data_IF_398006663540
#
_entry.id   IF_398006663540
#
_cell.length_a   1.000
_cell.length_b   1.000
_cell.length_c   1.000
_cell.angle_alpha   90.00
_cell.angle_beta   90.00
_cell.angle_gamma   90.00
#
_symmetry.space_group_name_H-M   'P 1'
#
loop_
_entity.id
_entity.type
_entity.pdbx_description
1 polymer ?
#
# COMPACT_ATOMS: atom_id res chain seq x y z
N UNK A 1 -54.67 18.40 33.36
CA UNK A 1 -54.55 18.32 31.95
C UNK A 1 -52.74 18.42 31.40
N UNK A 2 -52.15 19.08 31.79
CA UNK A 2 -50.69 19.83 31.59
C UNK A 2 -49.69 18.40 31.65
N UNK A 3 -49.38 17.16 32.52
CA UNK A 3 -48.43 16.38 32.69
C UNK A 3 -49.22 15.14 31.30
N UNK A 4 -50.23 14.99 30.46
CA UNK A 4 -50.34 14.04 29.61
C UNK A 4 -49.92 14.57 27.67
N UNK A 5 -49.87 16.03 28.13
CA UNK A 5 -48.99 16.51 26.81
C UNK A 5 -47.55 16.76 26.54
N UNK A 6 -46.90 16.81 28.00
CA UNK A 6 -45.28 16.60 28.56
C UNK A 6 -44.89 15.46 27.95
N UNK A 7 -45.59 14.92 28.24
CA UNK A 7 -45.63 12.80 27.94
C UNK A 7 -45.30 12.60 26.66
N UNK A 8 -46.59 13.39 25.85
CA UNK A 8 -46.49 13.24 24.41
C UNK A 8 -45.56 13.60 24.08
N UNK A 9 -45.14 14.94 23.82
CA UNK A 9 -44.04 15.41 23.35
C UNK A 9 -42.80 14.73 24.10
N UNK A 10 -42.60 14.23 24.93
CA UNK A 10 -41.29 13.53 25.54
C UNK A 10 -41.43 12.10 25.04
N UNK A 11 -42.63 11.61 24.01
CA UNK A 11 -42.72 10.42 23.15
C UNK A 11 -42.21 10.54 21.69
N UNK A 12 -42.64 11.96 21.43
CA UNK A 12 -42.58 12.28 20.08
C UNK A 12 -41.12 12.28 19.74
N UNK A 13 -40.01 12.94 21.01
CA UNK A 13 -38.82 13.38 21.60
C UNK A 13 -37.93 12.12 21.32
N UNK A 14 -38.87 11.21 21.88
CA UNK A 14 -37.72 9.52 22.03
C UNK A 14 -37.73 8.77 20.25
N UNK A 15 -39.19 9.00 19.85
CA UNK A 15 -39.35 8.27 18.39
C UNK A 15 -38.41 9.29 17.54
N UNK A 16 -38.21 10.47 17.33
CA UNK A 16 -37.54 11.26 16.58
C UNK A 16 -35.62 10.61 17.09
N UNK A 17 -35.04 10.70 18.23
CA UNK A 17 -34.06 9.89 18.40
C UNK A 17 -33.55 8.53 17.98
N UNK A 18 -35.15 8.09 17.77
CA UNK A 18 -34.79 6.75 17.21
C UNK A 18 -34.47 6.39 15.98
N UNK A 19 -34.55 7.16 15.36
CA UNK A 19 -34.70 7.30 13.78
C UNK A 19 -33.15 7.60 12.91
N UNK A 20 -32.12 7.41 13.48
CA UNK A 20 -30.79 7.76 13.17
C UNK A 20 -30.80 6.46 12.23
N UNK A 21 -30.99 6.99 10.85
CA UNK A 21 -30.57 5.94 9.56
C UNK A 21 -29.39 5.61 9.77
N UNK A 22 -29.59 4.03 10.39
CA UNK A 22 -28.34 2.60 10.23
C UNK A 22 -27.57 2.48 9.12
N UNK A 23 -27.09 3.88 8.26
CA UNK A 23 -26.58 3.61 7.08
C UNK A 23 -25.87 1.81 6.92
N UNK A 24 -26.48 1.10 6.01
CA UNK A 24 -25.53 0.04 5.90
C UNK A 24 -24.19 0.28 5.18
N UNK A 25 -23.05 -0.37 6.42
CA UNK A 25 -21.81 -0.23 5.80
C UNK A 25 -21.62 -0.83 4.65
N UNK A 26 -21.84 -0.70 3.30
CA UNK A 26 -21.41 -1.98 2.13
C UNK A 26 -20.04 -1.93 1.93
N UNK A 27 -19.76 -3.12 3.06
CA UNK A 27 -18.29 -3.23 2.94
C UNK A 27 -18.10 -4.67 1.70
N UNK A 28 -17.74 -3.77 0.30
CA UNK A 28 -17.74 -4.48 -0.79
C UNK A 28 -16.12 -5.29 -0.73
N UNK A 29 -16.69 -6.57 -0.55
CA UNK A 29 -15.42 -7.73 -0.82
C UNK A 29 -14.75 -7.74 -1.94
N UNK A 30 -14.06 -7.00 -2.39
CA UNK A 30 -12.91 -6.71 -3.36
C UNK A 30 -12.05 -7.67 -3.58
N UNK A 31 -12.41 -8.63 -3.93
CA UNK A 31 -11.09 -9.47 -4.24
C UNK A 31 -10.12 -9.14 -5.28
N UNK A 32 -8.79 -8.67 -4.89
CA UNK A 32 -7.68 -8.49 -5.89
C UNK A 32 -7.32 -10.05 -6.25
N UNK A 33 -7.35 -9.89 -7.43
CA UNK A 33 -6.56 -10.92 -8.25
C UNK A 33 -5.18 -11.33 -8.43
N UNK A 34 -4.57 -12.80 -8.20
CA UNK A 34 -3.13 -12.96 -8.65
C UNK A 34 -3.10 -12.35 -9.89
N UNK A 35 -1.92 -11.44 -9.72
CA UNK A 35 -1.34 -10.80 -11.20
C UNK A 35 -1.60 -9.64 -11.11
N UNK A 36 -2.09 -9.10 -10.10
CA UNK A 36 -2.67 -7.42 -10.44
C UNK A 36 -0.71 -6.39 -10.24
N UNK A 37 -0.91 -5.95 -11.42
CA UNK A 37 -0.36 -5.09 -11.71
C UNK A 37 0.12 -3.64 -10.38
N UNK A 38 1.02 -3.68 -9.64
CA UNK A 38 1.61 -2.48 -8.85
C UNK A 38 2.35 -2.17 -9.48
N UNK A 39 2.78 -0.72 -9.90
CA UNK A 39 3.59 0.13 -10.12
C UNK A 39 4.23 0.77 -8.75
N UNK A 40 5.52 0.27 -8.48
CA UNK A 40 6.45 0.72 -7.09
C UNK A 40 7.01 2.15 -8.12
N UNK A 41 7.01 3.40 -6.90
CA UNK A 41 8.78 4.11 -6.95
C UNK A 41 9.12 4.08 -5.97
N UNK A 42 10.73 4.07 -6.81
CA UNK A 42 11.91 4.12 -5.21
C UNK A 42 12.04 5.74 -5.17
N UNK A 43 11.56 6.39 -3.77
CA UNK A 43 11.58 7.37 -3.14
C UNK A 43 12.88 8.24 -2.52
N UNK A 44 13.93 7.34 -2.69
CA UNK A 44 15.23 7.15 -1.95
C UNK A 44 16.58 6.28 -2.64
N UNK A 45 17.13 7.65 -2.91
CA UNK A 45 18.91 6.71 -3.83
C UNK A 45 19.33 5.92 -2.72
N UNK A 46 18.80 4.50 -3.37
CA UNK A 46 20.19 3.26 -2.92
C UNK A 46 20.93 3.36 -3.96
N UNK A 47 22.12 2.74 -2.88
CA UNK A 47 23.73 2.48 -3.68
C UNK A 47 24.61 1.41 -3.06
N UNK A 48 24.97 0.69 -3.43
CA UNK A 48 25.79 -0.50 -2.92
C UNK A 48 27.12 -0.23 -2.47
N UNK A 49 27.50 1.18 -2.00
CA UNK A 49 28.15 1.93 -1.50
C UNK A 49 27.77 1.59 0.24
N UNK A 50 26.65 2.36 0.17
CA UNK A 50 25.91 2.81 1.28
C UNK A 50 24.79 1.98 1.89
N UNK A 51 24.00 0.64 1.52
CA UNK A 51 23.80 0.21 1.51
C UNK A 51 24.07 -1.17 2.16
N UNK A 52 23.03 -1.74 3.40
CA UNK A 52 23.48 -2.58 3.81
C UNK A 52 22.08 -4.00 3.65
N UNK A 53 22.43 -5.32 3.98
CA UNK A 53 21.83 -6.46 3.51
C UNK A 53 20.84 -5.96 5.09
N UNK A 54 19.68 -6.21 4.62
CA UNK A 54 18.83 -6.20 6.02
C UNK A 54 17.95 -4.66 6.03
N UNK A 55 18.86 -3.65 5.38
CA UNK A 55 17.89 -2.09 5.53
C UNK A 55 16.87 -2.24 4.44
N UNK A 56 16.07 -1.60 5.31
CA UNK A 56 14.76 -1.03 4.68
C UNK A 56 15.12 -0.18 3.36
N UNK A 57 14.13 0.08 2.27
CA UNK A 57 14.09 0.46 1.22
C UNK A 57 12.60 2.02 1.48
N UNK A 58 12.81 3.56 1.09
CA UNK A 58 11.66 3.37 1.24
C UNK A 58 10.90 3.64 -0.44
N UNK A 59 9.95 2.87 -0.66
CA UNK A 59 9.07 2.11 -2.08
C UNK A 59 7.66 2.70 -1.56
N UNK A 60 7.67 3.33 -2.55
CA UNK A 60 6.00 4.16 -2.20
C UNK A 60 5.01 3.29 -4.08
N UNK A 61 3.59 3.29 -4.08
CA UNK A 61 2.84 2.52 -4.66
C UNK A 61 2.97 4.36 -5.82
N UNK A 62 3.40 3.71 -7.28
CA UNK A 62 3.31 5.07 -7.80
C UNK A 62 1.97 5.69 -8.16
N UNK A 63 1.00 4.73 -8.61
CA UNK A 63 -0.38 5.20 -9.26
C UNK A 63 -1.56 4.38 -8.16
N UNK A 64 -3.03 4.55 -8.25
CA UNK A 64 -3.67 4.06 -7.46
C UNK A 64 -4.05 2.66 -8.26
N UNK A 65 -4.44 1.44 -7.31
CA UNK A 65 -4.71 0.18 -7.70
C UNK A 65 -5.93 0.19 -7.92
N UNK A 66 -6.49 0.09 -9.01
CA UNK A 66 -8.51 0.44 -9.28
C UNK A 66 -8.83 -1.20 -9.46
N UNK A 67 -9.54 -1.65 -8.77
CA UNK A 67 -10.65 -3.24 -9.13
C UNK A 67 -11.95 -2.74 -9.27
N UNK A 68 -12.65 -2.99 -10.11
CA UNK A 68 -14.09 -2.52 -9.97
C UNK A 68 -14.90 -1.47 -9.62
N UNK A 69 -13.85 -0.71 -10.41
CA UNK A 69 -14.32 0.96 -9.71
C UNK A 69 -13.74 1.70 -8.95
N UNK A 70 -13.10 0.80 -7.68
CA UNK A 70 -12.50 0.84 -6.39
C UNK A 70 -10.72 1.19 -6.23
N UNK A 71 -10.59 1.98 -5.73
CA UNK A 71 -9.13 2.37 -5.00
C UNK A 71 -8.27 1.11 -4.19
N UNK A 72 -8.16 0.03 -4.79
CA UNK A 72 -7.89 -0.92 -3.59
C UNK A 72 -6.42 -0.45 -3.11
N UNK A 73 -5.40 0.06 -3.65
CA UNK A 73 -4.09 0.18 -2.99
C UNK A 73 -4.22 2.08 -3.59
N UNK A 74 -4.26 2.61 -3.01
CA UNK A 74 -3.71 4.49 -3.14
C UNK A 74 -1.99 4.24 -3.19
N UNK A 75 -1.96 5.11 -4.47
CA UNK A 75 -0.64 5.81 -4.86
C UNK A 75 -0.03 6.42 -3.59
N UNK A 76 1.36 6.52 -3.67
CA UNK A 76 1.80 6.88 -2.48
C UNK A 76 2.00 5.86 -1.03
N UNK A 77 1.20 4.76 -1.20
CA UNK A 77 1.18 3.82 0.21
C UNK A 77 2.64 3.81 -0.06
N UNK A 78 3.15 3.36 1.32
CA UNK A 78 4.31 2.90 1.71
C UNK A 78 4.23 1.17 1.46
N UNK A 79 5.23 1.01 0.89
CA UNK A 79 5.53 -0.68 0.32
C UNK A 79 7.20 -0.97 0.61
N UNK A 80 6.95 -1.76 1.81
CA UNK A 80 7.98 -2.59 2.71
C UNK A 80 8.79 -3.61 1.71
N UNK A 81 9.97 -2.67 1.64
CA UNK A 81 10.69 -3.43 0.53
C UNK A 81 12.27 -3.58 1.64
N UNK A 82 13.18 -4.63 1.41
CA UNK A 82 14.68 -4.93 1.62
C UNK A 82 15.76 -5.21 0.97
N UNK A 83 16.67 -4.47 1.06
CA UNK A 83 18.20 -4.90 0.59
C UNK A 83 18.21 -6.14 0.59
N UNK A 84 18.41 -7.13 -0.68
CA UNK A 84 18.63 -8.36 -0.01
C UNK A 84 20.55 -8.71 -0.32
N UNK A 85 20.79 -7.95 -1.37
CA UNK A 85 22.15 -8.00 -1.95
C UNK A 85 22.95 -6.50 -2.08
N UNK A 86 23.74 -6.03 -1.64
CA UNK A 86 25.01 -5.10 -1.53
C UNK A 86 26.31 -5.29 -1.66
N UNK A 87 26.42 -5.45 -3.09
CA UNK A 87 28.55 -5.53 -3.35
C UNK A 87 28.63 -4.28 -3.66
N UNK A 88 29.10 -3.70 -2.99
CA UNK A 88 30.55 -2.78 -2.91
C UNK A 88 31.37 -2.76 -4.78
N UNK A 89 31.42 -1.60 -5.35
CA UNK A 89 32.39 -1.57 -6.33
C UNK A 89 33.83 -1.81 -5.73
N UNK A 90 34.61 -2.65 -6.93
CA UNK A 90 35.66 -3.13 -6.52
C UNK A 90 37.01 -2.34 -6.95
N UNK A 91 37.81 -1.96 -6.64
CA UNK A 91 38.79 -0.79 -7.11
C UNK A 91 39.64 -1.50 -8.84
N UNK A 92 39.36 -2.81 -9.24
CA UNK A 92 39.50 -3.37 -10.69
C UNK A 92 37.95 -2.92 -11.38
N UNK A 93 37.29 -1.76 -11.30
CA UNK A 93 36.60 -1.66 -12.17
C UNK A 93 35.30 -2.51 -12.28
N UNK A 94 35.32 -3.41 -11.11
CA UNK A 94 34.11 -4.22 -10.71
C UNK A 94 32.68 -3.67 -10.53
N UNK A 95 31.44 -3.39 -11.07
CA UNK A 95 30.22 -2.70 -11.26
C UNK A 95 29.78 -3.20 -9.41
N UNK A 96 28.95 -2.33 -9.08
CA UNK A 96 28.41 -2.73 -7.13
C UNK A 96 27.13 -2.96 -7.90
N UNK A 97 26.18 -4.00 -7.38
CA UNK A 97 25.18 -4.25 -7.44
C UNK A 97 24.59 -4.55 -5.93
N UNK A 98 22.87 -3.78 -6.47
CA UNK A 98 21.50 -3.98 -5.57
C UNK A 98 20.96 -4.51 -5.92
N UNK A 99 20.44 -5.62 -4.59
CA UNK A 99 18.79 -6.54 -4.95
C UNK A 99 18.03 -5.89 -3.70
N UNK A 100 17.29 -5.94 -4.17
CA UNK A 100 15.65 -5.11 -3.61
C UNK A 100 14.88 -5.92 -3.80
N UNK A 101 14.05 -6.29 -2.74
CA UNK A 101 12.76 -7.28 -2.74
C UNK A 101 11.63 -6.96 -1.98
N UNK A 102 10.83 -6.62 -2.82
CA UNK A 102 9.37 -6.05 -2.34
C UNK A 102 8.68 -7.23 -1.47
N UNK A 103 7.92 -7.22 -0.37
CA UNK A 103 7.67 -8.26 1.12
C UNK A 103 6.05 -7.83 0.65
N UNK A 104 5.76 -6.71 0.77
CA UNK A 104 4.05 -6.18 1.24
C UNK A 104 3.90 -5.01 1.12
N UNK A 105 2.60 -4.67 1.17
CA UNK A 105 2.12 -2.97 0.76
C UNK A 105 0.60 -3.02 1.74
N UNK A 106 0.00 -2.37 1.83
CA UNK A 106 -1.05 -1.98 2.67
C UNK A 106 -2.30 -1.25 1.37
N UNK A 107 -3.64 -2.08 1.80
CA UNK A 107 -4.58 -1.79 1.23
C UNK A 107 -5.34 -0.55 2.07
N UNK A 108 -6.45 -0.21 1.06
CA UNK A 108 -7.08 1.19 1.45
C UNK A 108 -7.68 0.51 2.93
N UNK A 109 -8.16 -0.47 3.08
CA UNK A 109 -9.17 -0.85 3.95
C UNK A 109 -7.85 -1.26 5.50
N UNK A 110 -6.79 -1.87 5.32
CA UNK A 110 -5.18 -1.78 5.95
C UNK A 110 -4.94 -2.80 5.87
N UNK A 111 -6.04 -3.82 5.15
CA UNK A 111 -5.45 -5.08 4.98
C UNK A 111 -3.63 -5.33 4.23
N UNK A 112 -2.93 -6.43 4.99
CA UNK A 112 -2.05 -6.64 4.44
C UNK A 112 -1.50 -7.27 2.90
N UNK A 113 -1.31 -6.80 1.91
CA UNK A 113 -1.10 -7.20 1.04
C UNK A 113 0.67 -7.94 0.49
N UNK A 114 0.31 -9.28 0.06
CA UNK A 114 2.23 -9.45 -0.18
C UNK A 114 2.22 -9.37 -1.87
N UNK A 115 3.19 -8.41 -1.73
CA UNK A 115 3.84 -8.29 -2.96
C UNK A 115 5.19 -9.42 -3.13
N UNK A 116 4.80 -10.07 -4.42
CA UNK A 116 6.05 -10.62 -5.08
C UNK A 116 6.90 -9.93 -5.96
N UNK A 117 7.98 -9.06 -5.55
CA UNK A 117 8.42 -8.71 -6.68
C UNK A 117 10.26 -8.24 -6.15
N UNK A 118 11.43 -8.68 -7.16
CA UNK A 118 12.51 -8.69 -7.06
C UNK A 118 13.58 -8.07 -7.95
N UNK A 119 14.38 -7.44 -7.72
CA UNK A 119 14.93 -6.64 -8.85
C UNK A 119 16.59 -6.53 -8.00
N UNK A 120 17.09 -6.81 -9.18
CA UNK A 120 18.54 -6.52 -9.05
C UNK A 120 19.69 -5.96 -9.95
N UNK A 121 19.98 -4.39 -9.38
CA UNK A 121 20.65 -2.78 -10.19
C UNK A 121 22.05 -3.89 -10.16
N UNK A 122 22.89 -3.98 -11.51
CA UNK A 122 24.29 -3.82 -11.66
C UNK A 122 24.12 -2.37 -11.64
N UNK A 123 25.28 -1.93 -11.13
CA UNK A 123 25.96 -0.34 -11.12
C UNK A 123 26.29 0.32 -12.46
N UNK A 124 25.53 -0.07 -13.71
CA UNK A 124 25.74 0.46 -15.03
C UNK A 124 25.35 1.70 -15.16
N UNK A 125 24.26 2.28 -14.73
CA UNK A 125 23.35 3.44 -15.05
C UNK A 125 22.20 3.82 -14.03
N UNK A 126 22.22 4.97 -13.98
CA UNK A 126 20.57 5.66 -13.45
C UNK A 126 19.70 5.29 -14.29
N UNK A 127 18.90 4.57 -14.37
CA UNK A 127 17.53 4.22 -14.47
C UNK A 127 16.27 4.67 -13.68
N UNK A 128 15.57 5.18 -14.43
CA UNK A 128 14.11 5.47 -13.61
C UNK A 128 13.15 4.16 -14.22
N UNK A 129 13.29 3.68 -12.97
CA UNK A 129 12.57 2.08 -13.20
C UNK A 129 11.14 2.34 -13.38
N UNK A 130 10.10 1.33 -13.95
CA UNK A 130 8.72 1.27 -14.12
C UNK A 130 8.99 -0.89 -13.49
N UNK A 131 8.39 -0.85 -12.20
CA UNK A 131 8.03 -2.44 -11.92
C UNK A 131 7.14 -2.79 -12.11
N UNK A 132 6.64 -3.58 -13.43
CA UNK A 132 5.40 -4.31 -13.18
C UNK A 132 5.52 -5.39 -12.20
N UNK A 133 4.84 -5.70 -11.32
CA UNK A 133 4.62 -6.57 -10.27
C UNK A 133 3.52 -7.36 -10.03
N UNK A 134 3.78 -8.95 -10.05
CA UNK A 134 2.46 -9.75 -10.22
C UNK A 134 1.92 -10.56 -8.39
N UNK A 135 0.74 -9.94 -8.40
CA UNK A 135 0.26 -10.62 -6.65
C UNK A 135 0.36 -11.89 -7.00
N UNK A 136 0.16 -12.01 -5.74
CA UNK A 136 0.09 -13.84 -5.94
C UNK A 136 -0.49 -14.01 -4.05
N UNK A 137 -2.13 -14.46 -4.04
CA UNK A 137 -2.69 -14.42 -2.77
C UNK A 137 -2.73 -16.20 -2.33
#
# INVERSE_FOLDING_TARGET
MKNTFINSVAKILLVVLGFQSISPLLAAVITLPTGTMVQCEIKETVNGLNSNVGQRVRISVANDVMKDGEVVIRGGTDVQAEIVSATKPGILGKPGEVGIVLKSTKAVDGTTISLSASRVNKGDSKQTISVVVGLFL
#
